data_IF_684825047196
#
_entry.id   IF_684825047196
#
_cell.length_a   1.000
_cell.length_b   1.000
_cell.length_c   1.000
_cell.angle_alpha   90.00
_cell.angle_beta   90.00
_cell.angle_gamma   90.00
#
_symmetry.space_group_name_H-M   'P 1'
#
loop_
_entity.id
_entity.type
_entity.pdbx_description
1 polymer ?
#
# COMPACT_ATOMS: atom_id res chain seq x y z
N UNK A 1 3.50 27.82 31.30
CA UNK A 1 3.57 29.14 30.21
C UNK A 1 2.33 29.54 30.08
N UNK A 2 1.92 30.92 29.94
CA UNK A 2 0.59 31.00 29.27
C UNK A 2 0.19 31.46 27.87
N UNK A 3 -0.87 30.97 27.38
CA UNK A 3 -1.14 31.14 25.77
C UNK A 3 -1.24 32.42 25.76
N UNK A 4 -0.89 32.78 24.50
CA UNK A 4 0.03 34.18 23.73
C UNK A 4 -1.52 34.07 22.71
N UNK A 5 -2.38 35.52 22.79
CA UNK A 5 -3.69 35.74 22.03
C UNK A 5 -2.88 36.42 20.86
N UNK A 6 -3.21 35.91 19.63
CA UNK A 6 -3.01 36.85 18.52
C UNK A 6 -3.97 36.65 17.80
N UNK A 7 -3.65 37.81 16.76
CA UNK A 7 -5.14 37.93 15.48
C UNK A 7 -4.41 37.70 14.37
N UNK A 8 -4.67 37.00 13.63
CA UNK A 8 -4.52 36.58 12.23
C UNK A 8 -5.75 36.64 11.15
N UNK A 9 -5.64 37.56 10.31
CA UNK A 9 -6.29 37.91 9.50
C UNK A 9 -7.97 37.95 9.90
N UNK A 10 -8.08 39.13 11.18
CA UNK A 10 -9.10 39.27 11.63
C UNK A 10 -9.65 38.13 12.89
N UNK A 11 -9.03 37.32 12.66
CA UNK A 11 -9.67 36.21 13.84
C UNK A 11 -8.17 36.24 14.58
N UNK A 12 -9.30 35.98 16.00
CA UNK A 12 -8.56 35.63 17.05
C UNK A 12 -8.24 34.39 17.44
N UNK A 13 -6.93 34.19 17.87
CA UNK A 13 -6.26 32.96 18.50
C UNK A 13 -5.67 33.11 19.33
N UNK A 14 -5.70 31.80 20.27
CA UNK A 14 -4.25 31.74 21.36
C UNK A 14 -4.13 30.50 21.14
N UNK A 15 -2.54 30.60 20.90
CA UNK A 15 -1.25 30.21 20.68
C UNK A 15 -0.63 29.60 22.21
N UNK A 16 -0.21 28.41 22.03
CA UNK A 16 0.78 27.71 23.09
C UNK A 16 1.73 26.51 22.50
N UNK A 17 2.89 26.52 23.03
CA UNK A 17 3.64 25.85 22.81
C UNK A 17 3.39 24.38 22.95
N UNK A 18 3.62 23.25 22.04
CA UNK A 18 4.09 22.07 22.65
C UNK A 18 4.71 21.51 23.68
N UNK A 19 5.00 21.11 24.91
CA UNK A 19 6.16 20.73 25.67
C UNK A 19 7.00 19.66 25.11
N UNK A 20 6.94 18.74 23.80
CA UNK A 20 7.65 17.67 23.64
C UNK A 20 8.23 18.57 22.51
N UNK A 21 7.69 18.86 21.48
CA UNK A 21 8.14 19.15 20.31
C UNK A 21 8.23 21.26 19.96
N UNK A 22 7.90 21.82 20.84
CA UNK A 22 8.14 23.18 21.04
C UNK A 22 6.83 23.77 19.56
N UNK A 23 6.04 22.95 18.95
CA UNK A 23 5.04 23.28 18.04
C UNK A 23 4.35 24.56 18.32
N UNK A 24 3.53 25.52 17.69
CA UNK A 24 2.76 25.97 17.76
C UNK A 24 1.36 25.68 17.85
N UNK A 25 0.57 25.87 18.97
CA UNK A 25 -0.82 24.79 18.83
C UNK A 25 -1.93 26.16 18.94
N UNK A 26 -2.58 26.16 18.02
CA UNK A 26 -3.48 27.20 18.18
C UNK A 26 -5.08 26.93 18.54
N UNK A 27 -5.42 27.55 18.95
CA UNK A 27 -6.64 27.33 19.55
C UNK A 27 -7.90 28.67 19.47
N UNK A 28 -9.06 28.49 19.28
CA UNK A 28 -10.20 29.15 19.19
C UNK A 28 -10.55 30.00 20.17
N UNK A 29 -10.70 29.33 21.19
CA UNK A 29 -11.05 29.60 22.75
C UNK A 29 -10.04 29.70 23.70
N UNK A 30 -9.66 30.63 24.19
CA UNK A 30 -8.72 31.29 25.57
C UNK A 30 -8.63 30.40 26.20
N UNK A 31 -9.83 29.82 26.88
CA UNK A 31 -9.81 28.72 27.84
C UNK A 31 -9.35 27.69 27.70
N UNK A 32 -9.68 27.14 26.10
CA UNK A 32 -9.00 25.65 26.13
C UNK A 32 -7.18 25.49 25.94
N UNK A 33 -6.71 26.83 25.22
CA UNK A 33 -5.41 27.08 25.35
C UNK A 33 -4.87 26.69 26.72
N UNK A 34 -5.66 27.90 27.76
CA UNK A 34 -4.66 27.68 29.20
C UNK A 34 -5.25 26.60 29.88
N UNK A 35 -6.62 25.67 29.78
CA UNK A 35 -6.33 24.46 29.81
C UNK A 35 -5.59 23.41 29.99
N UNK A 36 -5.48 23.59 28.49
CA UNK A 36 -4.07 22.48 28.01
C UNK A 36 -2.71 23.01 28.03
N UNK A 37 -2.72 24.00 28.01
CA UNK A 37 -1.10 24.67 28.72
C UNK A 37 -0.85 23.97 29.77
N UNK A 38 -1.74 24.39 31.02
CA UNK A 38 -1.62 23.67 32.63
C UNK A 38 -1.58 22.39 32.81
N UNK A 39 -2.35 21.47 31.90
CA UNK A 39 -1.89 20.39 31.80
C UNK A 39 -1.03 19.95 30.85
N UNK A 40 -0.06 20.21 30.74
CA UNK A 40 1.19 20.17 29.56
C UNK A 40 0.52 19.34 28.26
N UNK A 41 -0.51 19.28 28.03
CA UNK A 41 -1.01 18.82 27.03
C UNK A 41 -0.26 18.83 25.80
N UNK A 42 0.02 17.85 25.10
CA UNK A 42 0.68 17.30 23.69
C UNK A 42 0.23 18.02 22.45
N UNK A 43 0.58 18.72 21.16
CA UNK A 43 0.21 18.34 20.59
C UNK A 43 -0.16 16.83 19.74
N UNK A 44 -1.08 17.33 18.53
CA UNK A 44 -1.82 15.73 18.05
C UNK A 44 -1.05 14.68 17.47
N UNK A 45 0.42 15.07 16.91
CA UNK A 45 1.34 14.58 16.16
C UNK A 45 2.25 13.64 17.54
N UNK A 46 2.47 14.97 18.44
CA UNK A 46 3.47 13.95 19.62
C UNK A 46 2.31 13.39 20.43
N UNK A 47 1.20 13.09 20.54
CA UNK A 47 0.12 12.47 21.30
C UNK A 47 0.33 11.30 21.22
N UNK A 48 0.71 10.95 19.25
CA UNK A 48 0.21 9.32 18.69
C UNK A 48 1.48 9.44 18.37
N UNK A 49 2.47 9.99 18.24
CA UNK A 49 4.02 9.13 17.82
C UNK A 49 5.16 8.99 19.36
N UNK A 50 5.78 8.22 20.03
CA UNK A 50 6.58 8.07 20.30
C UNK A 50 6.01 7.39 21.64
N UNK A 51 6.52 7.85 23.08
CA UNK A 51 6.35 8.02 24.54
C UNK A 51 5.01 8.48 24.47
N UNK A 52 4.11 9.16 23.78
CA UNK A 52 2.96 9.91 23.94
C UNK A 52 1.60 8.77 23.81
N UNK A 53 2.22 7.60 22.52
CA UNK A 53 1.26 6.92 22.26
C UNK A 53 0.98 6.13 23.14
N UNK A 54 -0.35 5.29 23.55
CA UNK A 54 -0.40 4.52 24.85
C UNK A 54 -0.08 2.95 24.51
N UNK A 55 0.39 2.93 23.03
CA UNK A 55 0.84 1.61 22.26
C UNK A 55 1.71 1.88 21.70
N UNK A 56 3.08 2.81 22.07
CA UNK A 56 3.99 2.84 21.54
C UNK A 56 5.10 1.92 22.67
N UNK A 57 5.97 1.01 21.83
CA UNK A 57 6.48 -0.26 22.64
C UNK A 57 5.73 -1.40 22.77
N UNK A 58 4.18 -1.19 23.31
CA UNK A 58 3.75 -2.22 23.15
C UNK A 58 3.31 -3.43 22.09
N UNK A 59 3.38 -4.49 22.38
CA UNK A 59 3.31 -5.61 20.75
C UNK A 59 2.09 -6.15 21.76
N UNK A 60 1.36 -6.39 20.28
CA UNK A 60 0.41 -7.59 20.55
C UNK A 60 0.71 -8.91 21.11
N UNK A 61 0.48 -9.63 21.71
CA UNK A 61 0.37 -10.99 22.38
C UNK A 61 0.23 -11.93 21.14
N UNK A 62 0.92 -13.24 21.25
CA UNK A 62 0.57 -14.03 20.36
C UNK A 62 -1.03 -14.73 19.80
N UNK A 63 -1.31 -14.65 21.42
CA UNK A 63 -2.59 -14.94 21.88
C UNK A 63 -3.55 -13.84 20.77
N UNK A 64 -3.74 -12.92 21.17
CA UNK A 64 -4.17 -11.49 20.55
C UNK A 64 -4.10 -11.42 18.96
N UNK A 65 -2.70 -11.86 18.53
CA UNK A 65 -2.34 -12.23 17.46
C UNK A 65 -3.21 -12.93 16.03
N UNK A 66 -3.31 -13.98 16.98
CA UNK A 66 -3.97 -15.44 16.51
C UNK A 66 -5.68 -14.82 16.54
N UNK A 67 -6.02 -14.31 17.78
CA UNK A 67 -7.61 -14.45 17.84
C UNK A 67 -7.97 -12.89 16.69
N UNK A 68 -7.18 -11.77 16.62
CA UNK A 68 -7.58 -10.94 15.24
C UNK A 68 -7.54 -11.68 14.28
N UNK A 69 -6.38 -12.22 13.99
CA UNK A 69 -6.37 -12.96 12.52
C UNK A 69 -7.84 -14.01 12.51
N UNK A 70 -8.17 -14.74 13.15
CA UNK A 70 -9.98 -15.13 13.08
C UNK A 70 -10.86 -14.05 12.95
N UNK A 71 -10.68 -13.26 13.97
CA UNK A 71 -11.73 -12.14 13.71
C UNK A 71 -11.71 -11.43 12.19
N UNK A 72 -11.16 -11.61 11.81
CA UNK A 72 -10.89 -10.55 10.11
C UNK A 72 -10.78 -11.10 8.84
N UNK A 73 -10.48 -12.45 8.93
CA UNK A 73 -10.24 -13.62 8.50
C UNK A 73 -12.06 -14.50 7.48
N UNK A 74 -11.86 -14.94 6.84
CA UNK A 74 -12.98 -15.70 6.27
C UNK A 74 -14.47 -15.03 6.99
N UNK A 75 -14.70 -16.15 7.71
CA UNK A 75 -16.99 -15.96 8.02
C UNK A 75 -16.46 -14.75 9.38
N UNK A 76 -15.25 -14.83 10.12
CA UNK A 76 -15.32 -14.12 11.48
C UNK A 76 -15.59 -12.22 10.50
N UNK A 77 -14.77 -11.90 9.31
CA UNK A 77 -14.17 -10.65 9.52
C UNK A 77 -16.13 -10.17 9.57
N UNK A 78 -16.09 -8.88 10.22
CA UNK A 78 -17.05 -8.11 10.05
C UNK A 78 -17.78 -7.95 8.46
N UNK A 79 -16.80 -7.53 7.27
CA UNK A 79 -17.38 -7.20 6.45
C UNK A 79 -17.54 -8.52 5.58
N UNK A 80 -17.80 -9.94 6.06
CA UNK A 80 -18.18 -11.42 5.93
C UNK A 80 -19.50 -11.15 6.06
N UNK A 81 -20.50 -11.81 5.46
CA UNK A 81 -21.69 -12.66 5.66
C UNK A 81 -22.63 -12.07 6.66
N UNK A 82 -22.76 -10.88 7.05
CA UNK A 82 -23.92 -10.06 7.80
C UNK A 82 -23.74 -8.96 8.14
N UNK A 83 -24.58 -7.89 7.41
CA UNK A 83 -24.54 -6.66 7.93
C UNK A 83 -23.74 -5.13 7.54
N UNK A 84 -22.75 -5.52 6.77
CA UNK A 84 -21.28 -4.65 6.22
C UNK A 84 -21.08 -4.81 5.05
N UNK A 85 -21.04 -6.46 4.29
CA UNK A 85 -21.05 -6.51 3.36
C UNK A 85 -21.72 -7.91 2.10
N UNK A 86 -22.80 -8.08 2.75
CA UNK A 86 -22.96 -9.34 1.99
C UNK A 86 -23.45 -9.00 0.27
N UNK A 87 -22.92 -9.41 -0.34
CA UNK A 87 -23.66 -9.67 -1.29
C UNK A 87 -23.74 -8.32 -2.41
N UNK A 88 -23.95 -7.22 -1.44
CA UNK A 88 -24.49 -6.53 -2.23
C UNK A 88 -22.69 -6.08 -3.54
N UNK A 89 -22.52 -6.23 -4.54
CA UNK A 89 -21.36 -5.47 -6.24
C UNK A 89 -21.37 -4.02 -4.89
N UNK A 90 -19.91 -3.40 -4.91
CA UNK A 90 -19.81 -1.96 -5.22
C UNK A 90 -21.19 -1.08 -5.44
N UNK A 91 -21.69 -0.16 -4.80
CA UNK A 91 -22.54 0.66 -5.34
C UNK A 91 -21.69 1.11 -6.72
N UNK A 92 -22.47 1.36 -7.82
CA UNK A 92 -22.04 2.31 -9.09
C UNK A 92 -21.48 3.52 -8.74
N UNK A 93 -21.45 3.91 -7.48
CA UNK A 93 -20.40 4.87 -7.48
C UNK A 93 -19.33 4.91 -6.88
N UNK A 94 -19.17 3.51 -6.32
CA UNK A 94 -17.89 3.08 -5.78
C UNK A 94 -17.20 2.87 -6.75
N UNK A 95 -17.53 1.58 -7.47
CA UNK A 95 -16.86 1.13 -8.87
C UNK A 95 -16.79 2.49 -9.90
N UNK A 96 -17.31 3.30 -10.04
CA UNK A 96 -16.76 4.68 -10.77
C UNK A 96 -15.72 5.05 -9.96
N UNK A 97 -15.89 5.31 -8.81
CA UNK A 97 -14.33 5.86 -8.27
C UNK A 97 -13.44 4.77 -8.20
N UNK A 98 -13.27 3.56 -7.74
CA UNK A 98 -12.31 2.34 -8.12
C UNK A 98 -11.31 2.42 -9.53
N UNK A 99 -12.86 2.77 -10.67
CA UNK A 99 -12.21 2.86 -12.04
C UNK A 99 -11.54 3.78 -12.18
N UNK A 100 -12.15 4.91 -11.66
CA UNK A 100 -11.18 6.47 -11.86
C UNK A 100 -9.95 6.67 -11.17
N UNK A 101 -9.77 5.87 -9.74
CA UNK A 101 -8.69 5.62 -9.38
C UNK A 101 -7.87 5.03 -9.85
N UNK A 102 -8.29 3.85 -11.04
CA UNK A 102 -7.60 3.16 -11.88
C UNK A 102 -6.78 3.28 -13.17
N UNK A 103 -8.02 4.05 -13.36
CA UNK A 103 -7.49 4.96 -15.08
C UNK A 103 -6.29 5.96 -14.48
N UNK A 104 -6.44 7.13 -13.61
CA UNK A 104 -5.55 7.83 -13.27
C UNK A 104 -3.95 7.24 -12.83
N UNK A 105 -4.13 5.78 -12.37
CA UNK A 105 -2.99 4.75 -11.93
C UNK A 105 -2.30 5.00 -13.42
N UNK A 106 -3.36 4.02 -14.20
CA UNK A 106 -2.29 3.62 -15.56
C UNK A 106 -1.69 4.90 -16.15
N UNK A 107 -2.94 6.08 -16.10
CA UNK A 107 -2.52 7.24 -16.94
C UNK A 107 -0.85 7.77 -16.84
N UNK A 108 -1.15 7.84 -15.62
CA UNK A 108 0.14 8.37 -14.20
C UNK A 108 1.69 7.37 -15.43
N UNK A 109 1.22 6.02 -15.49
CA UNK A 109 2.47 5.43 -16.33
C UNK A 109 2.39 5.03 -17.43
N UNK A 110 1.80 6.45 -18.27
CA UNK A 110 1.79 6.43 -19.78
C UNK A 110 0.99 5.39 -20.37
N UNK A 111 0.81 4.62 -19.87
CA UNK A 111 -0.43 3.07 -21.06
C UNK A 111 -1.48 3.62 -20.80
N UNK A 112 -2.18 2.46 -22.01
CA UNK A 112 -3.36 2.75 -22.38
C UNK A 112 -3.85 1.12 -21.95
N UNK A 113 -4.57 0.85 -20.93
CA UNK A 113 -5.13 -0.47 -20.45
C UNK A 113 -5.16 -1.56 -21.59
N UNK A 114 -6.02 -1.17 -22.01
CA UNK A 114 -6.53 -2.20 -23.05
C UNK A 114 -5.64 -2.80 -23.84
N UNK A 115 -4.43 -2.07 -23.92
CA UNK A 115 -2.94 -1.90 -25.45
C UNK A 115 -2.20 -2.99 -24.26
N UNK A 116 -2.23 -2.65 -23.76
CA UNK A 116 -1.20 -3.00 -22.41
C UNK A 116 -1.56 -4.34 -22.37
N UNK A 117 -2.63 -4.95 -21.23
CA UNK A 117 -3.60 -5.99 -21.49
C UNK A 117 -3.39 -7.47 -22.71
N UNK A 118 -3.55 -6.29 -24.01
CA UNK A 118 -3.37 -7.12 -25.33
C UNK A 118 -1.82 -7.75 -25.43
N UNK A 119 -1.35 -6.81 -25.12
CA UNK A 119 -0.21 -7.18 -25.30
C UNK A 119 0.61 -8.32 -24.64
N UNK A 120 0.79 -8.11 -23.13
CA UNK A 120 0.32 -9.10 -22.06
C UNK A 120 -0.36 -10.41 -22.65
N UNK A 121 -1.27 -10.58 -22.88
CA UNK A 121 -1.84 -11.87 -23.12
C UNK A 121 -1.07 -12.64 -24.76
N UNK A 122 -0.62 -11.70 -25.32
CA UNK A 122 0.58 -12.35 -26.55
C UNK A 122 1.95 -12.83 -25.74
N UNK A 123 2.40 -11.95 -24.89
CA UNK A 123 3.25 -12.40 -24.20
C UNK A 123 3.00 -13.50 -23.29
N UNK A 124 2.39 -13.88 -22.64
CA UNK A 124 1.53 -14.94 -21.98
C UNK A 124 1.48 -16.23 -22.87
N UNK A 125 0.83 -15.97 -24.06
CA UNK A 125 0.91 -16.89 -25.06
C UNK A 125 1.65 -17.66 -25.45
N UNK A 126 3.03 -16.61 -25.60
CA UNK A 126 4.48 -17.37 -26.53
C UNK A 126 5.17 -18.06 -25.25
N UNK A 127 5.07 -17.50 -23.57
CA UNK A 127 5.45 -17.86 -22.86
C UNK A 127 4.96 -19.23 -22.00
N UNK A 128 3.81 -19.55 -22.88
CA UNK A 128 3.27 -20.73 -22.32
C UNK A 128 3.99 -21.94 -22.96
N UNK A 129 4.60 -21.71 -24.45
CA UNK A 129 5.05 -22.41 -25.43
C UNK A 129 6.49 -22.42 -25.40
N UNK A 130 6.78 -21.99 -24.42
CA UNK A 130 8.61 -22.31 -24.20
C UNK A 130 8.78 -23.52 -23.62
N UNK A 131 9.80 -24.47 -23.38
CA UNK A 131 9.94 -25.23 -22.57
C UNK A 131 10.87 -24.86 -21.12
N UNK A 132 9.47 -24.25 -20.69
CA UNK A 132 10.13 -23.77 -19.32
C UNK A 132 10.78 -24.70 -18.26
N UNK A 133 10.57 -26.29 -18.44
CA UNK A 133 11.05 -26.83 -17.87
C UNK A 133 12.52 -27.35 -17.78
N UNK A 134 13.42 -26.41 -18.66
CA UNK A 134 15.31 -26.19 -18.96
C UNK A 134 15.24 -25.44 -18.49
N UNK A 135 14.64 -24.59 -17.71
CA UNK A 135 15.32 -23.19 -16.39
C UNK A 135 15.62 -24.33 -15.35
N UNK A 136 16.47 -23.11 -14.66
CA UNK A 136 17.40 -23.71 -13.84
C UNK A 136 16.43 -23.29 -12.61
N UNK A 137 15.91 -24.43 -11.61
CA UNK A 137 15.24 -24.23 -10.55
C UNK A 137 13.87 -24.30 -11.07
N UNK A 138 13.42 -24.52 -12.11
CA UNK A 138 12.21 -24.95 -12.51
C UNK A 138 11.14 -26.20 -11.23
N UNK A 139 11.79 -26.93 -10.87
CA UNK A 139 11.67 -27.98 -9.85
C UNK A 139 10.91 -27.33 -8.67
N UNK A 140 11.72 -25.97 -8.19
CA UNK A 140 11.34 -25.28 -7.54
C UNK A 140 10.46 -24.39 -7.28
N UNK A 141 9.35 -24.44 -8.52
CA UNK A 141 8.04 -23.39 -8.76
C UNK A 141 7.35 -24.09 -7.24
N UNK A 142 6.75 -22.88 -6.97
CA UNK A 142 5.74 -22.41 -5.54
C UNK A 142 5.19 -21.60 -5.41
N UNK A 143 4.11 -21.55 -3.88
CA UNK A 143 3.42 -20.71 -4.00
C UNK A 143 4.00 -19.47 -3.14
N UNK A 144 3.71 -18.14 -3.68
CA UNK A 144 4.22 -16.87 -3.11
C UNK A 144 4.32 -17.40 -1.29
N UNK A 145 4.56 -17.20 -0.49
CA UNK A 145 4.49 -17.36 0.88
C UNK A 145 5.75 -18.59 1.55
N UNK A 146 5.55 -19.56 0.59
CA UNK A 146 6.18 -20.57 0.91
C UNK A 146 7.96 -21.10 0.81
N UNK A 147 8.48 -21.40 2.27
CA UNK A 147 10.30 -20.95 2.40
C UNK A 147 11.03 -21.99 0.67
N UNK A 148 11.79 -21.44 0.12
CA UNK A 148 12.36 -21.85 -1.14
C UNK A 148 11.61 -21.90 -2.27
N UNK A 149 10.34 -21.29 -2.25
CA UNK A 149 9.57 -21.14 -3.47
C UNK A 149 10.36 -20.41 -4.43
N UNK A 150 10.11 -20.71 -5.69
CA UNK A 150 10.21 -20.13 -7.09
C UNK A 150 9.19 -19.56 -8.20
N UNK A 151 9.72 -18.75 -8.80
CA UNK A 151 8.62 -18.19 -9.57
C UNK A 151 8.85 -17.83 -10.96
N UNK A 152 8.29 -17.68 -11.96
CA UNK A 152 8.53 -17.68 -13.02
C UNK A 152 8.68 -16.27 -13.73
N UNK A 153 9.83 -15.42 -14.17
CA UNK A 153 10.35 -14.17 -13.63
C UNK A 153 10.93 -14.01 -15.34
N UNK A 154 10.43 -12.66 -16.01
CA UNK A 154 10.66 -12.36 -17.11
C UNK A 154 12.23 -11.20 -16.63
N UNK A 155 13.33 -11.45 -17.43
CA UNK A 155 14.34 -10.82 -17.50
C UNK A 155 14.22 -9.32 -17.80
N UNK A 156 13.81 -9.11 -19.17
CA UNK A 156 13.18 -7.77 -19.65
C UNK A 156 11.83 -7.85 -19.13
N UNK A 157 11.24 -7.17 -17.97
CA UNK A 157 9.80 -6.82 -17.97
C UNK A 157 9.13 -6.66 -19.23
N UNK A 158 7.66 -7.14 -18.56
CA UNK A 158 6.24 -7.16 -19.84
C UNK A 158 6.05 -5.79 -20.09
N UNK A 159 6.27 -4.77 -19.26
CA UNK A 159 5.87 -3.64 -19.18
C UNK A 159 7.11 -2.99 -19.92
N UNK A 160 8.72 -3.35 -19.51
CA UNK A 160 9.36 -2.43 -20.37
C UNK A 160 8.95 -2.54 -21.78
N UNK A 161 9.12 -3.81 -21.98
CA UNK A 161 8.78 -4.44 -23.40
C UNK A 161 7.66 -3.43 -24.28
N UNK A 162 6.71 -3.54 -23.85
CA UNK A 162 5.40 -2.49 -24.03
C UNK A 162 5.48 -1.51 -24.26
N UNK A 163 6.54 -0.71 -23.29
CA UNK A 163 6.34 0.96 -23.39
C UNK A 163 7.88 1.24 -24.71
N UNK A 164 8.47 0.00 -24.88
CA UNK A 164 9.51 0.30 -25.69
C UNK A 164 9.56 -0.53 -27.21
N UNK A 165 7.44 -1.16 -27.43
CA UNK A 165 7.46 -1.69 -28.14
C UNK A 165 8.57 -2.64 -28.80
N UNK A 166 8.74 -3.32 -28.08
CA UNK A 166 9.69 -5.03 -28.12
C UNK A 166 8.76 -5.67 -28.76
N UNK A 167 8.79 -6.62 -29.11
CA UNK A 167 7.82 -7.59 -29.95
C UNK A 167 7.35 -8.84 -28.29
N UNK A 168 6.30 -8.89 -28.61
CA UNK A 168 5.95 -9.93 -27.74
C UNK A 168 6.47 -11.61 -27.78
N UNK A 169 7.14 -11.95 -28.62
CA UNK A 169 7.77 -12.81 -29.15
C UNK A 169 9.18 -13.22 -28.67
N UNK A 170 9.57 -11.93 -28.20
CA UNK A 170 11.29 -11.91 -27.83
C UNK A 170 10.99 -11.70 -26.15
N UNK A 171 10.17 -11.36 -25.83
CA UNK A 171 10.29 -10.79 -24.62
C UNK A 171 9.26 -12.62 -23.81
N UNK A 172 8.53 -12.90 -24.43
CA UNK A 172 7.67 -14.62 -24.46
C UNK A 172 8.92 -15.43 -23.96
N UNK A 173 9.97 -14.99 -24.84
CA UNK A 173 11.35 -16.72 -25.22
C UNK A 173 12.02 -16.49 -24.44
N UNK A 174 12.17 -18.07 -24.22
CA UNK A 174 12.98 -18.54 -22.97
C UNK A 174 14.24 -18.04 -22.59
N UNK A 175 15.21 -17.36 -23.74
CA UNK A 175 15.89 -16.59 -23.04
C UNK A 175 15.79 -15.18 -22.08
N UNK A 176 14.57 -14.84 -22.30
CA UNK A 176 14.00 -13.78 -21.34
C UNK A 176 13.27 -14.70 -20.19
N UNK A 177 13.39 -15.55 -20.34
CA UNK A 177 12.62 -16.17 -18.71
C UNK A 177 13.32 -16.61 -17.61
N UNK A 178 13.36 -16.76 -16.52
CA UNK A 178 14.12 -17.21 -15.51
C UNK A 178 13.26 -17.70 -13.86
N UNK A 179 13.80 -18.73 -13.67
CA UNK A 179 13.04 -19.05 -12.23
C UNK A 179 13.90 -18.16 -11.22
N UNK A 180 12.96 -17.03 -10.28
CA UNK A 180 13.70 -16.25 -9.12
C UNK A 180 12.91 -16.63 -7.74
N UNK A 181 13.25 -16.92 -6.62
CA UNK A 181 12.84 -16.36 -5.34
C UNK A 181 11.73 -16.19 -5.34
N UNK A 182 10.46 -16.45 -5.09
CA UNK A 182 9.09 -15.72 -4.92
C UNK A 182 9.57 -14.38 -4.07
N UNK A 183 10.27 -14.21 -3.13
CA UNK A 183 10.14 -12.50 -2.55
C UNK A 183 10.92 -11.79 -3.47
N UNK A 184 12.03 -11.80 -3.98
CA UNK A 184 12.63 -11.38 -5.16
C UNK A 184 11.85 -10.98 -5.97
N UNK A 185 11.40 -11.89 -6.81
CA UNK A 185 10.66 -11.05 -7.69
C UNK A 185 8.94 -10.48 -7.30
N UNK A 186 8.86 -10.42 -5.90
CA UNK A 186 7.77 -9.33 -5.37
C UNK A 186 8.50 -8.09 -5.34
N UNK A 187 9.68 -8.31 -4.64
CA UNK A 187 10.86 -7.03 -4.31
C UNK A 187 10.82 -5.90 -6.26
N UNK A 188 10.95 -6.64 -6.83
CA UNK A 188 11.27 -6.16 -8.31
C UNK A 188 9.73 -5.52 -8.97
N UNK A 189 8.91 -5.63 -8.34
CA UNK A 189 7.34 -4.41 -8.38
C UNK A 189 7.98 -3.44 -7.55
N UNK A 190 7.84 -3.31 -6.20
CA UNK A 190 8.45 -2.14 -5.45
C UNK A 190 9.42 -1.14 -5.96
N UNK A 191 10.80 -1.76 -5.97
CA UNK A 191 11.47 -0.91 -6.45
C UNK A 191 12.04 -0.21 -8.02
N UNK A 192 10.96 -0.69 -8.74
CA UNK A 192 11.10 -0.59 -10.00
C UNK A 192 9.97 0.99 -10.31
N UNK A 193 9.13 1.39 -9.01
CA UNK A 193 8.69 2.65 -8.86
C UNK A 193 9.24 3.62 -8.32
N UNK A 194 10.86 3.74 -7.65
CA UNK A 194 11.38 4.75 -7.06
C UNK A 194 12.58 5.14 -8.05
N UNK A 195 12.74 4.97 -9.24
CA UNK A 195 13.49 5.72 -10.33
C UNK A 195 12.35 6.18 -11.59
#
# INVERSE_FOLDING_TARGET
>A
MEPKRVEVDGVVWWERNCPECGKIIRHTKGYNARKLSKAGSWCKPCRFSGNGNNFYGRKHSDKMKVEHSKRFSGKGNPMYGIGGMLGKAHSELTKKKMARTQTIWWRNRGANPPAFAKYRNQVDKVTRNQPIHLLENFDKRGVAGVRGAYHLDHITSVWYGFQNNILSEKIGHISNLRMIPWLENQKKWLYNEAK
#
